data_IF_418096262111
#
_entry.id   IF_418096262111
#
_cell.length_a   1.000
_cell.length_b   1.000
_cell.length_c   1.000
_cell.angle_alpha   90.00
_cell.angle_beta   90.00
_cell.angle_gamma   90.00
#
_symmetry.space_group_name_H-M   'P 1'
#
loop_
_entity.id
_entity.type
_entity.pdbx_description
1 polymer ?
#
# COMPACT_ATOMS: atom_id res chain seq x y z
N UNK A 1 22.98 4.43 -69.39
CA UNK A 1 23.56 2.89 -69.07
C UNK A 1 22.50 2.46 -68.01
N UNK A 2 21.33 1.57 -68.16
CA UNK A 2 20.32 1.27 -67.49
C UNK A 2 20.75 0.02 -67.12
N UNK A 3 20.84 -0.17 -65.72
CA UNK A 3 20.99 -1.87 -65.17
C UNK A 3 20.17 -2.13 -64.66
N UNK A 4 19.39 -3.10 -65.81
CA UNK A 4 18.42 -4.09 -65.36
C UNK A 4 18.63 -5.05 -63.93
N UNK A 5 17.74 -4.63 -63.08
CA UNK A 5 18.11 -5.65 -61.93
C UNK A 5 16.88 -7.26 -62.62
N UNK A 6 18.30 -8.30 -62.16
CA UNK A 6 16.99 -9.42 -62.71
C UNK A 6 16.09 -9.86 -61.12
N UNK A 7 15.16 -10.42 -61.34
CA UNK A 7 13.85 -10.70 -60.50
C UNK A 7 14.69 -12.21 -60.07
N UNK A 8 15.12 -12.30 -58.94
CA UNK A 8 15.79 -13.87 -58.22
C UNK A 8 14.62 -14.30 -57.71
N UNK A 9 13.49 -14.97 -57.88
CA UNK A 9 12.28 -15.58 -57.46
C UNK A 9 13.15 -16.49 -56.19
N UNK A 10 12.86 -15.98 -54.86
CA UNK A 10 13.30 -16.85 -53.52
C UNK A 10 12.44 -18.33 -53.87
N UNK A 11 13.39 -19.38 -53.83
CA UNK A 11 12.88 -20.47 -53.84
C UNK A 11 12.67 -20.60 -51.56
N UNK A 12 11.37 -20.55 -51.65
CA UNK A 12 11.22 -20.92 -49.82
C UNK A 12 11.04 -22.66 -49.89
N UNK A 13 12.66 -23.08 -49.46
CA UNK A 13 12.45 -24.24 -48.59
C UNK A 13 11.68 -24.69 -48.38
N UNK A 14 10.87 -26.04 -48.52
CA UNK A 14 9.71 -26.35 -47.67
C UNK A 14 10.13 -26.13 -46.10
N UNK A 15 11.52 -26.65 -45.80
CA UNK A 15 11.72 -26.23 -44.20
C UNK A 15 11.52 -24.96 -43.77
N UNK A 16 11.64 -24.17 -44.37
CA UNK A 16 11.67 -22.28 -44.00
C UNK A 16 10.02 -22.45 -43.35
N UNK A 17 9.12 -22.71 -44.27
CA UNK A 17 7.67 -22.52 -44.32
C UNK A 17 6.96 -22.90 -43.18
N UNK A 18 7.60 -24.46 -42.98
CA UNK A 18 7.49 -25.60 -41.33
C UNK A 18 7.36 -25.12 -40.51
N UNK A 19 8.88 -24.00 -40.40
CA UNK A 19 9.44 -23.66 -39.32
C UNK A 19 8.35 -22.75 -39.14
N UNK A 20 8.46 -21.78 -39.74
CA UNK A 20 7.39 -20.52 -40.04
C UNK A 20 5.92 -21.11 -39.09
N UNK A 21 5.06 -22.06 -39.77
CA UNK A 21 4.49 -22.76 -38.96
C UNK A 21 3.92 -22.58 -37.40
N UNK A 22 5.50 -23.72 -37.49
CA UNK A 22 5.93 -23.97 -35.76
C UNK A 22 5.58 -22.76 -35.12
N UNK A 23 5.99 -21.97 -35.27
CA UNK A 23 6.60 -20.45 -34.67
C UNK A 23 5.16 -19.33 -34.59
N UNK A 24 4.90 -19.55 -35.61
CA UNK A 24 2.82 -19.08 -35.37
C UNK A 24 2.36 -19.43 -34.53
N UNK A 25 2.32 -21.14 -34.31
CA UNK A 25 1.36 -21.77 -33.91
C UNK A 25 1.98 -21.64 -32.16
N UNK A 26 3.45 -21.75 -32.26
CA UNK A 26 3.93 -21.29 -30.02
C UNK A 26 3.55 -20.21 -30.29
N UNK A 27 3.57 -19.07 -30.93
CA UNK A 27 3.25 -17.74 -30.54
C UNK A 27 1.61 -17.73 -29.81
N UNK A 28 0.90 -18.00 -30.63
CA UNK A 28 -0.73 -17.80 -30.47
C UNK A 28 -1.19 -18.65 -29.65
N UNK A 29 -0.37 -19.96 -28.81
CA UNK A 29 -0.45 -20.71 -28.13
C UNK A 29 -0.52 -19.61 -26.50
N UNK A 30 0.98 -19.23 -26.81
CA UNK A 30 1.28 -18.42 -25.70
C UNK A 30 0.43 -16.86 -25.10
N UNK A 31 0.24 -16.30 -26.01
CA UNK A 31 -0.61 -15.37 -26.18
C UNK A 31 -2.24 -15.65 -25.73
N UNK A 32 -2.68 -16.94 -26.33
CA UNK A 32 -3.90 -17.59 -25.48
C UNK A 32 -3.90 -17.58 -23.92
N UNK A 33 -2.60 -17.85 -23.53
CA UNK A 33 -2.12 -18.38 -22.11
C UNK A 33 -2.45 -16.92 -21.69
N UNK A 34 -1.53 -15.90 -22.15
CA UNK A 34 -1.61 -14.58 -21.42
C UNK A 34 -2.84 -13.99 -21.46
N UNK A 35 -3.57 -13.79 -22.27
CA UNK A 35 -4.73 -13.65 -22.38
C UNK A 35 -5.88 -14.15 -21.28
N UNK A 36 -5.80 -15.72 -21.30
CA UNK A 36 -6.45 -16.54 -20.54
C UNK A 36 -6.21 -15.74 -19.30
N UNK A 37 -5.11 -15.68 -18.63
CA UNK A 37 -4.85 -15.65 -17.46
C UNK A 37 -5.30 -14.05 -17.03
N UNK A 38 -5.81 -13.54 -17.79
CA UNK A 38 -6.24 -11.87 -17.67
C UNK A 38 -5.43 -11.40 -16.21
N UNK A 39 -4.16 -10.61 -16.31
CA UNK A 39 -3.34 -10.14 -15.60
C UNK A 39 -4.49 -9.12 -15.42
N UNK A 40 -5.40 -9.27 -14.46
CA UNK A 40 -6.42 -7.61 -13.89
C UNK A 40 -5.57 -6.75 -14.10
N UNK A 41 -6.13 -5.17 -14.14
CA UNK A 41 -5.32 -4.27 -13.25
C UNK A 41 -4.75 -4.14 -12.45
N UNK A 42 -3.58 -4.35 -12.59
CA UNK A 42 -2.89 -4.26 -10.78
C UNK A 42 -3.39 -3.22 -10.46
N UNK A 43 -3.97 -2.85 -9.13
CA UNK A 43 -3.82 -2.04 -8.54
C UNK A 43 -2.47 -1.39 -7.64
N UNK A 44 -2.66 -0.05 -7.67
CA UNK A 44 -1.32 0.45 -7.17
C UNK A 44 -0.63 0.20 -5.78
N UNK A 45 -1.62 -0.78 -4.74
CA UNK A 45 -1.20 -1.60 -3.38
C UNK A 45 -0.82 -2.64 -4.48
N UNK A 46 -1.06 -3.40 -5.13
CA UNK A 46 -0.27 -4.77 -5.59
C UNK A 46 1.26 -4.36 -6.60
N UNK A 47 1.07 -3.34 -6.97
CA UNK A 47 1.86 -2.83 -7.79
C UNK A 47 3.26 -2.27 -6.62
N UNK A 48 2.98 -1.89 -5.13
CA UNK A 48 4.00 -1.13 -4.29
C UNK A 48 4.31 -2.98 -3.80
N UNK A 49 3.25 -3.27 -3.53
CA UNK A 49 3.42 -4.69 -2.98
C UNK A 49 4.88 -5.76 -3.30
N UNK A 50 4.81 -5.91 -4.68
CA UNK A 50 5.16 -6.13 -5.64
C UNK A 50 7.08 -5.57 -6.09
N UNK A 51 6.83 -4.45 -5.75
CA UNK A 51 7.89 -3.76 -5.68
C UNK A 51 9.04 -3.85 -4.18
N UNK A 52 7.58 -3.84 -3.37
CA UNK A 52 8.62 -4.10 -2.10
C UNK A 52 9.28 -5.44 -2.02
N UNK A 53 8.33 -6.68 -2.28
CA UNK A 53 8.89 -7.82 -2.02
C UNK A 53 10.27 -7.76 -2.88
N UNK A 54 10.01 -7.52 -4.42
CA UNK A 54 11.41 -7.66 -5.42
C UNK A 54 12.60 -6.71 -5.03
N UNK A 55 12.32 -5.87 -3.79
CA UNK A 55 13.27 -5.46 -3.93
C UNK A 55 14.15 -6.27 -2.16
N UNK A 56 13.45 -6.65 -1.56
CA UNK A 56 13.72 -7.28 -0.42
C UNK A 56 14.22 -8.81 -0.54
N UNK A 57 13.85 -9.48 -1.92
CA UNK A 57 14.23 -10.76 -2.27
C UNK A 57 15.69 -11.14 -2.95
N UNK A 58 15.96 -9.65 -3.85
CA UNK A 58 17.25 -9.75 -4.33
C UNK A 58 18.56 -9.97 -2.89
N UNK A 59 18.39 -11.56 -3.58
CA UNK A 59 19.84 -12.37 -2.74
C UNK A 59 21.28 -11.60 -3.51
N UNK A 60 21.37 -10.62 -4.30
CA UNK A 60 22.39 -9.77 -4.88
C UNK A 60 22.42 -8.46 -4.37
N UNK A 61 22.44 -8.63 -2.45
CA UNK A 61 22.53 -7.66 -1.70
C UNK A 61 23.02 -6.06 -2.49
N UNK A 62 24.12 -6.47 -3.27
CA UNK A 62 25.26 -5.49 -3.49
C UNK A 62 24.53 -4.37 -4.65
N UNK A 63 23.47 -4.76 -5.36
CA UNK A 63 23.16 -3.80 -6.31
C UNK A 63 21.56 -3.29 -5.94
N UNK A 64 21.67 -1.95 -5.20
CA UNK A 64 20.03 -1.33 -5.28
C UNK A 64 19.03 -1.71 -5.94
N UNK A 65 18.11 -2.35 -5.42
CA UNK A 65 17.26 -3.33 -6.50
C UNK A 65 16.13 -1.66 -6.47
N UNK A 66 15.54 -2.11 -7.84
CA UNK A 66 14.96 -0.92 -8.94
C UNK A 66 14.34 -0.24 -7.36
N UNK A 67 13.67 1.34 -7.87
CA UNK A 67 13.21 2.19 -7.22
C UNK A 67 12.00 1.44 -6.65
N UNK A 68 11.37 1.85 -5.86
CA UNK A 68 9.99 1.40 -5.70
C UNK A 68 8.85 1.83 -5.84
N UNK A 69 8.23 1.02 -6.39
CA UNK A 69 6.83 1.95 -6.67
C UNK A 69 5.54 1.69 -6.15
N UNK A 70 5.67 3.08 -5.01
CA UNK A 70 4.68 2.89 -4.38
C UNK A 70 4.42 3.99 -4.14
N UNK A 71 3.01 4.65 -4.69
CA UNK A 71 2.34 6.00 -4.94
C UNK A 71 1.34 5.96 -3.49
N UNK A 72 1.42 7.02 -2.69
CA UNK A 72 0.34 7.30 -1.98
C UNK A 72 -1.21 7.34 -2.24
N UNK A 73 -1.71 6.57 -1.71
CA UNK A 73 -3.21 6.84 -1.92
C UNK A 73 -3.79 7.33 -1.30
N UNK A 74 -5.22 8.39 -1.89
CA UNK A 74 -6.15 9.20 -1.39
C UNK A 74 -7.49 8.79 -1.14
N UNK A 75 -7.61 8.63 -0.04
CA UNK A 75 -8.94 7.95 0.82
C UNK A 75 -9.96 8.96 0.88
N UNK A 76 -11.64 9.20 0.43
CA UNK A 76 -12.15 10.00 0.74
C UNK A 76 -13.34 8.72 1.45
N UNK A 77 -13.42 9.11 2.57
CA UNK A 77 -14.66 8.29 3.58
C UNK A 77 -16.17 9.26 3.59
N UNK A 78 -17.25 9.04 2.82
CA UNK A 78 -18.17 9.70 3.05
C UNK A 78 -19.45 9.09 3.09
N UNK A 79 -20.27 9.87 4.00
CA UNK A 79 -21.36 10.24 4.56
C UNK A 79 -22.65 10.34 3.56
N UNK A 80 -22.07 10.24 2.10
CA UNK A 80 -22.85 10.62 0.77
C UNK A 80 -22.48 12.18 0.23
N UNK A 81 -21.34 12.96 0.36
CA UNK A 81 -21.00 13.83 -0.14
C UNK A 81 -19.53 13.64 -0.70
N UNK A 82 -18.90 14.55 -1.48
CA UNK A 82 -17.38 14.37 -1.95
C UNK A 82 -16.71 15.29 -0.52
N UNK A 83 -15.56 14.44 -0.94
CA UNK A 83 -14.08 15.17 -0.20
C UNK A 83 -13.33 16.17 -1.06
N UNK A 84 -13.68 17.50 -0.79
CA UNK A 84 -13.78 18.85 -1.80
C UNK A 84 -12.07 18.86 -1.56
N UNK A 85 -11.04 18.40 -0.99
CA UNK A 85 -9.68 18.50 -1.14
C UNK A 85 -9.32 17.41 -1.90
N UNK A 86 -9.75 15.72 -2.80
CA UNK A 86 -8.41 15.01 -2.95
C UNK A 86 -9.79 14.47 -4.57
N UNK A 87 -9.62 15.41 -5.83
CA UNK A 87 -10.27 15.08 -6.84
C UNK A 87 -9.65 13.74 -7.27
N UNK A 88 -9.30 12.87 -6.52
CA UNK A 88 -8.83 11.53 -7.29
C UNK A 88 -8.90 10.38 -6.23
N UNK A 89 -9.39 10.58 -5.33
CA UNK A 89 -9.60 9.66 -4.08
C UNK A 89 -10.43 8.48 -4.38
N UNK A 90 -10.26 7.26 -4.15
CA UNK A 90 -10.33 6.00 -3.82
C UNK A 90 -12.13 6.84 -2.68
N UNK A 91 -13.06 6.39 -3.07
CA UNK A 91 -14.28 6.38 -2.43
C UNK A 91 -14.94 5.67 -1.59
N UNK A 92 -15.59 5.87 -0.22
CA UNK A 92 -15.97 4.54 0.58
C UNK A 92 -16.87 5.22 0.96
N UNK A 93 -18.29 4.65 1.09
CA UNK A 93 -19.56 5.27 0.95
C UNK A 93 -19.96 4.45 2.61
N UNK A 94 -20.10 5.37 3.64
CA UNK A 94 -20.81 4.95 4.86
C UNK A 94 -22.28 4.92 5.24
N UNK A 95 -23.31 4.37 5.52
CA UNK A 95 -24.40 4.84 5.65
C UNK A 95 -24.65 5.48 7.21
N UNK A 96 -24.44 6.68 7.14
CA UNK A 96 -25.01 7.61 8.24
C UNK A 96 -26.36 7.54 9.07
N UNK A 97 -27.14 6.36 8.62
CA UNK A 97 -28.47 6.43 8.88
C UNK A 97 -28.36 5.01 10.12
N UNK A 98 -27.33 3.88 9.74
CA UNK A 98 -27.01 2.94 10.42
C UNK A 98 -26.58 3.51 11.55
N UNK A 99 -27.20 2.69 12.73
CA UNK A 99 -26.94 2.52 14.62
C UNK A 99 -24.93 2.04 14.25
N UNK A 100 -23.91 1.59 13.60
CA UNK A 100 -22.62 1.37 13.35
C UNK A 100 -22.28 2.07 12.10
N UNK A 101 -22.68 3.16 12.20
CA UNK A 101 -22.40 4.19 11.04
C UNK A 101 -20.77 4.35 11.60
N UNK A 102 -20.23 4.52 12.45
CA UNK A 102 -19.36 4.89 13.55
C UNK A 102 -18.08 3.76 13.65
N UNK A 103 -18.43 2.95 13.16
CA UNK A 103 -17.39 1.58 13.60
C UNK A 103 -17.30 1.17 12.09
N UNK A 104 -18.29 1.49 11.12
CA UNK A 104 -18.03 1.10 9.84
C UNK A 104 -17.01 2.43 9.43
N UNK A 105 -16.70 3.57 9.27
CA UNK A 105 -15.56 4.74 9.60
C UNK A 105 -14.30 3.96 9.99
N UNK A 106 -14.53 3.29 11.36
CA UNK A 106 -13.26 3.07 11.52
C UNK A 106 -12.83 1.77 11.22
N UNK A 107 -13.75 0.95 10.49
CA UNK A 107 -12.99 -0.29 9.66
C UNK A 107 -12.90 0.47 8.36
N UNK A 108 -13.15 1.33 8.08
CA UNK A 108 -12.55 2.10 6.70
C UNK A 108 -11.01 2.42 6.76
N UNK A 109 -11.22 2.95 7.77
CA UNK A 109 -9.58 3.46 8.35
C UNK A 109 -8.29 1.56 8.83
N UNK A 110 -9.29 1.23 9.49
CA UNK A 110 -8.23 -0.33 10.02
C UNK A 110 -8.42 -0.56 8.70
N UNK A 111 -9.48 -1.19 7.55
CA UNK A 111 -8.42 -1.53 6.73
C UNK A 111 -7.24 -1.10 5.73
N UNK A 112 -7.65 0.14 5.85
CA UNK A 112 -6.55 0.86 4.57
C UNK A 112 -5.00 0.42 5.49
N UNK A 113 -5.09 1.01 7.16
CA UNK A 113 -3.75 0.45 7.52
C UNK A 113 -3.46 -1.09 7.06
N UNK A 114 -4.79 -1.62 7.45
CA UNK A 114 -4.03 -3.46 6.97
C UNK A 114 -3.44 -3.29 5.62
N UNK A 115 -3.82 -2.79 4.18
CA UNK A 115 -3.52 -2.26 3.07
C UNK A 115 -2.18 -1.81 3.33
N UNK A 116 -2.11 -1.23 4.07
CA UNK A 116 -0.63 -0.84 4.12
C UNK A 116 0.64 -1.38 4.75
N UNK A 117 -0.02 -2.43 6.03
CA UNK A 117 0.89 -2.94 6.63
C UNK A 117 1.21 -4.26 5.26
N UNK A 118 0.17 -4.34 4.59
CA UNK A 118 0.59 -5.63 3.75
C UNK A 118 1.29 -4.87 2.31
N UNK A 119 1.09 -3.69 2.00
CA UNK A 119 1.98 -3.12 0.87
C UNK A 119 3.49 -3.61 1.02
N UNK A 120 3.81 -3.24 2.61
CA UNK A 120 5.46 -3.14 2.84
C UNK A 120 6.03 -4.40 3.31
N UNK A 121 5.07 -5.69 3.34
CA UNK A 121 5.64 -6.66 3.43
C UNK A 121 5.04 -7.20 4.76
N UNK A 122 4.35 -6.72 5.72
CA UNK A 122 4.10 -7.18 6.85
C UNK A 122 5.39 -7.36 7.98
N UNK A 123 6.02 -6.61 7.46
CA UNK A 123 7.44 -6.59 8.78
C UNK A 123 8.14 -7.94 8.30
N UNK A 124 8.02 -8.65 7.04
CA UNK A 124 8.82 -9.81 6.47
C UNK A 124 9.58 -9.24 5.62
N UNK A 125 9.51 -8.50 4.80
CA UNK A 125 10.47 -8.02 3.89
C UNK A 125 11.52 -6.49 4.79
N UNK A 126 12.57 -6.70 4.40
CA UNK A 126 13.80 -6.20 4.26
C UNK A 126 14.15 -4.86 2.77
N UNK A 127 12.93 -3.79 2.86
CA UNK A 127 13.02 -2.99 1.20
C UNK A 127 14.36 -1.91 1.59
N UNK A 128 15.03 -2.14 2.36
CA UNK A 128 15.88 -1.08 2.73
C UNK A 128 16.94 -1.06 1.68
N UNK A 129 18.17 0.00 2.47
CA UNK A 129 19.14 -0.14 1.40
C UNK A 129 20.45 -0.57 2.52
N UNK A 130 21.15 -1.23 2.38
CA UNK A 130 22.21 -2.16 3.32
C UNK A 130 22.74 -1.06 3.58
N UNK A 131 22.96 -0.86 4.83
CA UNK A 131 24.30 0.06 5.18
C UNK A 131 24.08 1.52 4.95
N UNK A 132 22.33 1.79 4.60
CA UNK A 132 22.25 2.89 5.23
C UNK A 132 21.56 3.07 6.57
N UNK A 133 21.90 4.51 7.01
CA UNK A 133 21.53 4.55 8.42
C UNK A 133 20.62 5.68 8.77
N UNK A 134 19.69 5.87 7.62
CA UNK A 134 18.18 6.34 7.65
C UNK A 134 16.80 5.81 7.48
N UNK A 135 16.45 6.11 8.49
CA UNK A 135 14.57 5.72 8.25
C UNK A 135 14.42 6.03 7.50
N UNK A 136 13.40 4.63 6.29
CA UNK A 136 12.88 5.16 5.62
C UNK A 136 11.21 5.07 5.83
N UNK A 137 10.61 6.11 5.61
CA UNK A 137 9.10 5.99 5.69
C UNK A 137 8.22 6.08 4.72
N UNK A 138 7.38 5.21 4.83
CA UNK A 138 6.07 5.36 3.53
C UNK A 138 5.01 5.76 4.19
N UNK A 139 4.28 7.06 3.49
CA UNK A 139 3.06 7.22 3.28
C UNK A 139 1.85 6.12 2.41
N UNK A 140 1.64 5.83 2.90
CA UNK A 140 0.29 4.44 2.21
C UNK A 140 -0.25 5.18 1.64
N UNK A 141 -1.10 5.73 2.59
CA UNK A 141 -2.74 6.95 2.21
C UNK A 141 -3.06 7.56 3.22
N UNK A 142 -3.48 8.84 2.14
CA UNK A 142 -4.15 10.01 3.05
C UNK A 142 -5.42 10.00 3.08
N UNK A 143 -6.14 9.37 4.32
CA UNK A 143 -7.63 9.55 4.92
C UNK A 143 -8.26 10.94 4.88
N UNK A 144 -9.31 11.56 4.53
CA UNK A 144 -10.21 12.54 4.54
C UNK A 144 -11.61 11.99 4.56
N UNK A 145 -12.35 12.91 5.84
CA UNK A 145 -13.84 12.56 5.82
C UNK A 145 -14.53 13.50 5.18
N UNK A 146 -15.87 13.36 4.63
CA UNK A 146 -16.75 14.60 4.12
C UNK A 146 -17.33 15.22 5.13
N UNK A 147 -18.16 16.01 4.93
CA UNK A 147 -18.43 17.08 5.30
C UNK A 147 -19.94 16.23 6.45
N UNK A 148 -20.47 15.75 5.90
CA UNK A 148 -21.72 15.04 6.48
C UNK A 148 -20.98 13.80 7.99
N UNK A 149 -19.79 13.35 7.61
CA UNK A 149 -19.47 12.49 8.80
C UNK A 149 -18.33 13.30 9.69
N UNK A 150 -18.19 14.63 9.63
CA UNK A 150 -17.34 15.13 10.32
C UNK A 150 -18.45 16.08 10.67
N UNK A 151 -19.48 16.76 10.26
CA UNK A 151 -20.89 17.44 11.37
C UNK A 151 -21.47 15.72 12.16
N UNK A 152 -21.68 14.47 11.79
CA UNK A 152 -21.86 13.67 12.57
C UNK A 152 -21.37 12.97 13.97
N UNK A 153 -20.08 13.05 13.64
CA UNK A 153 -18.85 12.48 14.15
C UNK A 153 -17.99 12.96 13.93
N UNK A 154 -18.05 14.33 14.94
CA UNK A 154 -16.46 15.39 14.85
C UNK A 154 -15.58 14.92 15.08
N UNK A 155 -14.98 13.68 16.23
CA UNK A 155 -14.03 13.09 16.67
C UNK A 155 -14.31 11.88 16.89
N UNK A 156 -13.83 10.98 16.84
CA UNK A 156 -13.22 9.40 17.08
C UNK A 156 -12.47 9.01 18.44
N UNK A 157 -12.86 8.78 19.10
CA UNK A 157 -11.63 8.69 20.48
C UNK A 157 -10.71 7.23 20.37
N UNK A 158 -9.29 7.49 20.44
CA UNK A 158 -8.36 6.29 20.09
C UNK A 158 -8.54 5.17 20.83
N UNK A 159 -9.34 5.09 22.18
CA UNK A 159 -10.06 4.41 23.13
C UNK A 159 -10.85 3.55 22.56
N UNK A 160 -11.45 4.20 21.53
CA UNK A 160 -12.73 3.21 20.59
C UNK A 160 -11.90 2.74 19.53
N UNK A 161 -11.32 3.67 18.50
CA UNK A 161 -10.46 3.04 17.85
C UNK A 161 -9.86 1.84 17.94
N UNK A 162 -9.23 2.12 18.86
CA UNK A 162 -8.46 0.47 19.30
C UNK A 162 -9.21 -0.67 20.34
N UNK A 163 -10.04 -0.17 20.72
CA UNK A 163 -11.17 -1.84 20.83
C UNK A 163 -11.67 -2.07 19.84
N UNK A 164 -11.96 -0.92 18.88
CA UNK A 164 -12.66 -1.78 17.79
C UNK A 164 -11.45 -2.60 17.16
N UNK A 165 -9.89 -2.03 16.55
CA UNK A 165 -9.28 -3.01 16.11
C UNK A 165 -9.04 -4.42 17.15
N UNK A 166 -9.20 -4.17 18.09
CA UNK A 166 -8.47 -5.47 19.65
C UNK A 166 -10.09 -6.28 19.15
N UNK A 167 -11.38 -5.96 18.81
CA UNK A 167 -12.50 -7.11 18.42
C UNK A 167 -13.21 -7.28 16.93
N UNK A 168 -12.61 -6.73 16.31
CA UNK A 168 -12.44 -7.15 14.81
C UNK A 168 -11.74 -8.02 14.45
N UNK A 169 -12.25 -9.10 13.66
CA UNK A 169 -11.13 -9.73 13.35
C UNK A 169 -11.05 -8.96 11.28
N UNK A 170 -9.27 -9.47 11.03
CA UNK A 170 -9.17 -8.98 9.70
C UNK A 170 -9.41 -10.51 9.16
N UNK A 171 -8.79 -11.75 9.71
CA UNK A 171 -8.81 -12.34 8.70
C UNK A 171 -9.15 -13.74 9.78
N UNK A 172 -10.09 -15.26 9.53
CA UNK A 172 -10.38 -15.85 10.75
C UNK A 172 -9.89 -16.20 12.07
N UNK A 173 -8.56 -15.93 12.01
CA UNK A 173 -8.21 -16.18 13.50
C UNK A 173 -7.27 -15.48 14.20
N UNK A 174 -7.49 -13.76 13.12
CA UNK A 174 -6.39 -12.50 13.38
C UNK A 174 -7.42 -11.22 13.87
N UNK A 175 -7.02 -10.83 15.19
CA UNK A 175 -7.55 -9.26 14.69
C UNK A 175 -6.61 -8.47 14.26
N UNK A 176 -7.37 -6.96 14.24
CA UNK A 176 -6.94 -5.91 13.26
C UNK A 176 -5.53 -5.56 14.85
N UNK A 177 -5.96 -5.77 15.23
CA UNK A 177 -4.98 -4.85 16.74
C UNK A 177 -3.36 -6.02 16.48
N UNK A 178 -3.76 -7.40 16.40
CA UNK A 178 -3.24 -8.02 16.35
C UNK A 178 -2.10 -8.33 14.97
N UNK A 179 -3.22 -8.27 13.63
CA UNK A 179 -2.13 -8.14 12.37
C UNK A 179 -1.28 -7.08 12.70
N UNK A 180 -1.79 -5.78 12.98
CA UNK A 180 -0.91 -5.01 12.65
C UNK A 180 0.01 -4.73 13.88
N UNK A 181 0.38 -4.92 14.79
CA UNK A 181 1.39 -4.76 15.85
C UNK A 181 1.70 -6.28 16.56
N UNK A 182 1.08 -6.97 16.57
CA UNK A 182 1.56 -8.29 17.23
C UNK A 182 0.94 -8.61 18.10
N UNK A 183 -0.09 -7.68 19.21
CA UNK A 183 -0.57 -7.85 20.38
C UNK A 183 -2.01 -7.73 20.46
N UNK A 184 -2.22 -8.35 21.75
CA UNK A 184 -3.86 -8.63 22.14
C UNK A 184 -4.19 -7.61 22.91
N UNK A 185 -3.48 -6.70 23.34
CA UNK A 185 -4.18 -5.83 24.06
C UNK A 185 -3.43 -4.40 24.15
N UNK A 186 -4.15 -3.56 24.20
CA UNK A 186 -4.11 -2.35 23.34
C UNK A 186 -2.95 -1.30 24.38
N UNK A 187 -2.80 -1.78 26.08
CA UNK A 187 -2.02 -1.46 26.60
C UNK A 187 -0.71 -1.81 26.16
N UNK A 188 -0.25 -2.26 25.30
CA UNK A 188 1.53 -2.79 24.30
C UNK A 188 1.31 -1.86 23.39
N UNK A 189 0.21 -1.64 22.76
CA UNK A 189 0.36 -0.64 21.90
C UNK A 189 0.79 0.75 22.28
N UNK A 190 0.36 1.88 23.40
CA UNK A 190 0.70 2.22 24.11
C UNK A 190 2.12 2.68 24.56
N UNK A 191 2.71 1.55 24.84
CA UNK A 191 4.20 1.32 25.61
C UNK A 191 5.53 1.39 24.56
N UNK A 192 4.65 0.81 23.43
CA UNK A 192 5.50 0.30 22.59
C UNK A 192 5.50 1.15 21.10
N UNK A 193 4.50 1.94 20.91
CA UNK A 193 4.43 3.23 20.24
C UNK A 193 5.45 4.35 19.85
N UNK A 194 5.89 4.29 18.90
CA UNK A 194 7.37 6.06 19.14
C UNK A 194 6.33 6.57 18.68
N UNK A 195 5.19 6.76 18.35
CA UNK A 195 4.74 7.91 18.18
C UNK A 195 4.14 8.69 19.65
N UNK A 196 4.43 8.20 20.73
CA UNK A 196 3.64 8.44 21.98
C UNK A 196 2.43 8.71 22.52
N UNK A 197 1.57 7.99 21.78
CA UNK A 197 0.39 8.05 21.57
C UNK A 197 -0.92 7.74 22.85
N UNK A 198 -1.14 8.74 23.56
CA UNK A 198 -1.94 8.83 24.29
C UNK A 198 -3.43 8.22 24.29
N UNK A 199 -3.89 6.91 24.33
CA UNK A 199 -5.15 6.33 24.00
C UNK A 199 -6.14 7.13 24.70
N UNK A 200 -6.47 6.85 25.76
CA UNK A 200 -6.95 7.90 26.31
C UNK A 200 -7.25 9.71 26.42
N UNK A 201 -6.55 10.17 25.56
CA UNK A 201 -6.38 11.63 25.48
C UNK A 201 -6.56 12.35 24.30
N UNK A 202 -5.64 11.08 23.10
CA UNK A 202 -5.83 11.73 22.02
C UNK A 202 -7.16 11.28 21.19
N UNK A 203 -7.11 11.96 20.25
CA UNK A 203 -8.53 11.52 19.09
C UNK A 203 -8.02 12.01 17.57
N UNK A 204 -8.93 11.19 16.68
CA UNK A 204 -8.95 11.25 15.21
C UNK A 204 -10.38 12.73 15.14
N UNK A 205 -9.60 13.82 14.65
CA UNK A 205 -10.34 14.94 14.28
C UNK A 205 -11.30 14.81 13.18
N UNK A 206 -11.93 14.61 12.70
CA UNK A 206 -12.41 13.95 11.31
C UNK A 206 -12.53 15.41 10.58
N UNK A 207 -12.47 16.48 10.92
CA UNK A 207 -12.27 17.93 10.28
C UNK A 207 -10.60 17.77 9.58
N UNK A 208 -9.63 17.04 10.41
CA UNK A 208 -8.60 16.77 9.55
C UNK A 208 -8.11 16.18 8.90
N UNK A 209 -7.35 15.89 8.05
CA UNK A 209 -6.33 14.79 7.29
C UNK A 209 -5.49 14.20 7.61
N UNK A 210 -5.79 12.96 7.64
CA UNK A 210 -4.54 12.03 8.43
C UNK A 210 -3.73 10.94 7.23
N UNK A 211 -2.08 10.92 7.76
CA UNK A 211 -1.55 10.27 6.88
C UNK A 211 -1.50 8.89 7.52
N UNK A 212 -1.28 7.02 6.94
CA UNK A 212 -1.14 6.29 7.29
C UNK A 212 0.26 5.94 6.75
N UNK A 213 0.62 5.74 7.84
CA UNK A 213 2.25 5.52 7.66
C UNK A 213 3.21 4.44 8.06
N UNK A 214 4.19 3.97 7.64
CA UNK A 214 5.04 2.35 8.22
C UNK A 214 6.49 2.75 7.81
N UNK A 215 7.13 2.15 7.94
CA UNK A 215 9.07 2.33 7.71
C UNK A 215 9.68 1.46 8.43
N UNK A 216 10.83 1.17 8.09
CA UNK A 216 12.10 0.32 8.22
C UNK A 216 13.26 1.30 8.63
N UNK A 217 13.72 0.74 9.68
CA UNK A 217 15.53 1.37 10.24
C UNK A 217 16.32 0.21 9.25
N UNK A 218 16.95 0.70 8.53
CA UNK A 218 18.54 0.22 8.00
C UNK A 218 19.54 -0.20 8.98
N UNK A 219 19.46 0.19 10.37
CA UNK A 219 20.71 0.57 10.67
C UNK A 219 21.07 -1.10 11.39
N UNK A 220 22.34 -1.45 10.96
CA UNK A 220 22.97 -2.61 11.25
C UNK A 220 23.17 -3.02 12.13
N UNK A 221 22.74 -2.06 13.34
CA UNK A 221 23.17 -2.62 14.86
C UNK A 221 22.28 -2.79 15.71
N UNK A 222 21.32 -2.12 15.31
CA UNK A 222 19.65 -2.95 15.94
C UNK A 222 18.80 -3.38 15.14
N UNK A 223 18.72 -4.49 15.16
CA UNK A 223 18.17 -5.72 14.29
C UNK A 223 16.76 -5.09 13.65
N UNK A 224 16.77 -5.17 12.28
CA UNK A 224 15.84 -4.07 11.63
C UNK A 224 14.69 -3.49 11.94
N UNK A 225 14.59 -2.76 12.62
CA UNK A 225 13.38 -1.97 13.80
C UNK A 225 12.22 -1.64 12.24
N UNK A 226 11.16 -2.70 12.07
CA UNK A 226 10.44 -2.01 10.89
C UNK A 226 9.42 -1.78 12.01
N UNK A 227 9.17 -0.51 11.69
CA UNK A 227 7.92 0.43 11.93
C UNK A 227 6.21 0.07 11.38
N UNK A 228 6.24 -0.66 12.81
CA UNK A 228 4.26 -0.04 12.62
C UNK A 228 3.85 0.68 11.81
N UNK A 229 2.28 0.09 11.59
CA UNK A 229 1.64 0.84 10.78
C UNK A 229 0.50 2.28 12.15
N UNK A 230 1.08 3.32 11.70
CA UNK A 230 0.50 4.23 12.21
C UNK A 230 -0.78 5.02 11.59
N UNK A 231 -1.63 6.06 12.00
CA UNK A 231 -2.12 6.85 11.58
C UNK A 231 -2.04 8.11 12.26
N UNK A 232 -1.51 9.51 11.44
CA UNK A 232 -0.78 10.69 11.94
C UNK A 232 -1.56 11.86 11.68
N UNK A 233 -2.06 12.75 12.34
CA UNK A 233 -2.38 13.84 11.15
C UNK A 233 -1.63 14.26 10.17
N UNK A 234 -1.82 14.73 8.83
CA UNK A 234 -0.67 15.03 7.87
C UNK A 234 0.03 15.99 8.36
N UNK A 235 -0.66 16.81 9.07
CA UNK A 235 0.22 18.49 9.10
C UNK A 235 1.25 17.71 10.27
N UNK A 236 1.51 17.00 10.82
CA UNK A 236 2.53 16.72 11.72
C UNK A 236 3.17 15.54 11.03
N UNK A 237 3.05 15.14 9.92
CA UNK A 237 3.71 13.91 9.48
C UNK A 237 5.19 14.75 9.06
N UNK A 238 5.44 15.52 9.22
CA UNK A 238 6.74 16.26 9.32
C UNK A 238 7.54 16.26 9.97
N UNK A 239 6.96 16.90 11.00
CA UNK A 239 7.70 17.15 12.26
C UNK A 239 8.02 15.87 13.63
N UNK A 240 7.50 14.96 13.16
CA UNK A 240 7.09 13.89 13.40
C UNK A 240 7.90 12.94 12.77
N UNK A 241 8.84 13.25 12.03
CA UNK A 241 9.62 11.88 11.25
C UNK A 241 10.68 12.98 10.29
N UNK A 242 11.38 13.69 11.33
CA UNK A 242 12.25 14.93 11.04
C UNK A 242 13.75 13.83 10.24
N UNK A 243 14.25 13.14 10.63
CA UNK A 243 15.44 11.87 10.25
C UNK A 243 14.81 11.07 9.36
N UNK A 244 14.13 11.17 8.97
CA UNK A 244 13.99 9.78 7.73
C UNK A 244 13.31 10.48 6.23
N UNK A 245 14.08 9.86 5.46
CA UNK A 245 13.58 9.36 4.34
C UNK A 245 11.65 8.95 3.72
N UNK A 246 11.32 10.05 2.58
CA UNK A 246 9.90 9.23 2.30
C UNK A 246 10.54 8.56 1.13
N UNK A 247 9.87 7.32 1.06
CA UNK A 247 10.42 6.37 -0.32
C UNK A 247 8.80 6.46 -1.37
N UNK A 248 7.94 6.90 -0.55
CA UNK A 248 6.45 7.05 -1.57
C UNK A 248 6.10 8.27 -2.46
N UNK A 249 5.54 8.29 -3.35
CA UNK A 249 5.55 9.14 -4.62
C UNK A 249 4.48 9.79 -4.16
N UNK A 250 4.14 11.27 -4.39
CA UNK A 250 2.68 11.68 -4.39
C UNK A 250 2.03 11.78 -5.21
#
# INVERSE_FOLDING_TARGET
MVKIMENKKGELTTTQLVTIIVLIVSFIIILFLIFRLNPGEQSNKEICHNSVVLRGNLVLRATSGGPLDCRTNYLCISGGDDCENLASASKVEVNLNNKDSENEIIEAVAKEMADCWYMFGEGKVNYGEIGSSTIKYAICSVVEFDEKIQKKYPEITYAEFYDYLRKTQKQSSQSYLNYLYGVNDVNFVIVNSQFKINVNNDKIMTNEKYSIITGIDDNPIDSDIIFKVYIIPTSETSSRLDEGEFITKA
#
